data_IF_033346932950
#
_entry.id   IF_033346932950
#
_cell.length_a   1.000
_cell.length_b   1.000
_cell.length_c   1.000
_cell.angle_alpha   90.00
_cell.angle_beta   90.00
_cell.angle_gamma   90.00
#
_symmetry.space_group_name_H-M   'P 1'
#
loop_
_entity.id
_entity.type
_entity.pdbx_description
1 polymer ?
#
# COMPACT_ATOMS: atom_id res chain seq x y z
N UNK A 1 42.13 15.06 -1.11
CA UNK A 1 41.08 15.60 -0.58
C UNK A 1 40.46 16.28 -1.21
N UNK A 2 39.19 15.49 -1.77
CA UNK A 2 38.02 16.13 -2.58
C UNK A 2 36.59 16.42 -1.73
N UNK A 3 36.11 17.24 -1.52
CA UNK A 3 34.81 17.51 -0.77
C UNK A 3 34.07 16.98 -1.63
N UNK A 4 33.12 15.96 -1.46
CA UNK A 4 32.24 15.72 -2.51
C UNK A 4 31.48 17.44 -1.99
N UNK A 5 30.91 18.05 -3.52
CA UNK A 5 30.01 19.51 -3.21
C UNK A 5 28.33 18.70 -2.90
N UNK A 6 27.82 18.75 -1.76
CA UNK A 6 26.73 18.63 -1.31
C UNK A 6 25.90 19.88 -2.39
N UNK A 7 25.31 18.53 -3.42
CA UNK A 7 24.21 19.85 -4.34
C UNK A 7 23.05 19.97 -3.77
N UNK A 8 22.56 21.26 -3.52
CA UNK A 8 21.82 22.33 -2.62
C UNK A 8 20.77 21.41 -3.75
N UNK A 9 19.46 20.93 -3.24
CA UNK A 9 18.49 20.56 -4.18
C UNK A 9 18.06 21.65 -4.57
N UNK A 10 17.56 21.63 -6.32
CA UNK A 10 16.97 22.59 -6.99
C UNK A 10 15.79 23.26 -6.83
N UNK A 11 15.29 24.48 -6.26
CA UNK A 11 14.41 25.14 -6.02
C UNK A 11 13.06 24.51 -6.83
N UNK A 12 13.08 23.89 -7.86
CA UNK A 12 11.60 23.27 -8.30
C UNK A 12 11.36 22.09 -7.60
N UNK A 13 12.68 21.55 -6.91
CA UNK A 13 12.04 20.39 -6.41
C UNK A 13 11.04 20.53 -4.65
N UNK A 14 11.68 21.82 -3.81
CA UNK A 14 10.42 21.69 -2.97
C UNK A 14 9.45 22.60 -3.19
N UNK A 15 9.19 22.83 -4.73
CA UNK A 15 7.79 23.25 -5.38
C UNK A 15 7.03 22.29 -5.60
N UNK A 16 7.75 21.02 -6.09
CA UNK A 16 7.09 20.03 -6.51
C UNK A 16 6.40 19.12 -5.43
N UNK A 17 7.23 19.29 -4.59
CA UNK A 17 7.28 18.65 -2.94
C UNK A 17 6.18 19.60 -2.55
N UNK A 18 6.49 20.66 -2.28
CA UNK A 18 4.64 21.09 -1.57
C UNK A 18 3.19 20.69 -2.71
N UNK A 19 3.50 20.70 -4.00
CA UNK A 19 2.73 20.07 -4.64
C UNK A 19 1.97 18.74 -4.54
N UNK A 20 2.86 18.20 -3.97
CA UNK A 20 2.18 16.66 -3.49
C UNK A 20 1.80 16.85 -2.43
N UNK A 21 1.09 17.28 -2.14
CA UNK A 21 0.15 17.31 -0.80
C UNK A 21 -0.59 15.76 -0.71
N UNK A 22 0.04 14.88 0.72
CA UNK A 22 -0.91 14.03 1.04
C UNK A 22 -2.09 14.31 1.73
N UNK A 23 -2.81 13.26 1.22
CA UNK A 23 -3.91 13.04 2.60
C UNK A 23 -3.70 12.96 3.47
N UNK A 24 -2.94 12.42 4.08
CA UNK A 24 -2.59 12.55 5.79
C UNK A 24 -2.33 14.30 6.12
N UNK A 25 -1.83 14.61 5.35
CA UNK A 25 -1.19 16.13 5.30
C UNK A 25 -2.27 17.08 5.60
N UNK A 26 -3.58 17.00 4.58
CA UNK A 26 -4.77 17.63 4.44
C UNK A 26 -5.31 17.50 6.64
N UNK A 27 -4.85 16.39 7.22
CA UNK A 27 -5.63 15.91 8.38
C UNK A 27 -4.80 16.91 9.29
N UNK A 28 -3.44 17.22 9.12
CA UNK A 28 -2.80 18.34 10.02
C UNK A 28 -2.86 19.69 9.96
N UNK A 29 -2.76 19.73 8.00
CA UNK A 29 -3.17 21.73 8.14
C UNK A 29 -4.48 21.92 7.96
N UNK A 30 -5.83 21.70 8.03
CA UNK A 30 -6.58 21.70 7.13
C UNK A 30 -7.88 21.52 8.17
N UNK A 31 -7.94 21.57 9.52
CA UNK A 31 -9.02 20.81 10.18
C UNK A 31 -10.14 22.21 11.27
N UNK A 32 -10.15 22.44 10.62
CA UNK A 32 -11.46 23.49 11.53
C UNK A 32 -12.43 22.82 12.31
N UNK A 33 -12.80 21.51 11.67
CA UNK A 33 -14.43 20.29 11.84
C UNK A 33 -13.33 19.09 12.92
N UNK A 34 -12.46 18.76 13.44
CA UNK A 34 -11.98 18.35 14.47
C UNK A 34 -12.18 19.14 15.88
N UNK A 35 -12.60 18.41 16.35
CA UNK A 35 -12.88 19.08 17.75
C UNK A 35 -11.67 19.31 18.64
N UNK A 36 -11.19 20.33 19.63
CA UNK A 36 -9.93 20.61 19.94
C UNK A 36 -9.12 19.46 20.99
N UNK A 37 -10.49 18.86 21.53
CA UNK A 37 -9.87 17.83 22.00
C UNK A 37 -9.25 16.88 21.36
N UNK A 38 -9.97 16.12 20.24
CA UNK A 38 -9.46 15.34 19.60
C UNK A 38 -8.15 15.75 19.14
N UNK A 39 -7.69 16.99 18.65
CA UNK A 39 -6.48 17.50 18.37
C UNK A 39 -5.56 17.27 19.41
N UNK A 40 -6.04 17.81 20.75
CA UNK A 40 -5.26 17.59 22.27
C UNK A 40 -4.76 15.91 22.25
N UNK A 41 -5.50 14.85 21.90
CA UNK A 41 -5.10 13.76 22.19
C UNK A 41 -4.42 13.39 20.65
N UNK A 42 -4.82 13.61 19.94
CA UNK A 42 -3.66 13.41 18.26
C UNK A 42 -2.05 13.87 19.01
N UNK A 43 -2.29 15.05 19.07
CA UNK A 43 -0.60 15.96 19.45
C UNK A 43 -0.03 14.94 20.83
N UNK A 44 -0.66 14.45 21.21
CA UNK A 44 -0.29 13.56 23.00
C UNK A 44 0.00 11.95 22.24
N UNK A 45 -0.55 11.65 21.53
CA UNK A 45 -0.28 10.57 20.63
C UNK A 45 1.22 10.21 19.97
N UNK A 46 0.95 11.45 19.33
CA UNK A 46 2.26 11.60 18.18
C UNK A 46 3.21 12.31 18.72
N UNK A 47 4.10 12.77 19.99
CA UNK A 47 4.78 13.48 20.35
C UNK A 47 6.22 13.79 19.52
N UNK A 48 6.61 13.06 19.25
CA UNK A 48 7.90 12.47 18.01
C UNK A 48 7.73 12.21 16.43
N UNK A 49 6.51 12.96 15.57
CA UNK A 49 6.59 12.69 14.70
C UNK A 49 7.48 12.94 13.54
N UNK A 50 7.97 12.22 12.81
CA UNK A 50 9.27 12.82 11.73
C UNK A 50 8.40 14.43 11.29
N UNK A 51 9.71 15.20 11.34
CA UNK A 51 9.38 16.69 10.64
C UNK A 51 8.92 16.44 8.99
N UNK A 52 8.01 17.52 8.50
CA UNK A 52 7.49 17.15 6.97
C UNK A 52 8.41 17.12 5.85
N UNK A 53 9.31 18.37 5.92
CA UNK A 53 10.46 17.87 5.20
C UNK A 53 11.50 16.49 5.00
N UNK A 54 11.88 16.20 6.53
CA UNK A 54 12.61 15.47 6.25
C UNK A 54 11.77 13.30 6.26
N UNK A 55 10.20 13.65 6.29
CA UNK A 55 9.81 12.95 5.88
C UNK A 55 9.81 12.93 3.85
N UNK A 56 9.19 14.00 3.52
CA UNK A 56 9.24 13.44 2.07
C UNK A 56 10.64 13.29 1.57
N UNK A 57 11.36 13.81 1.99
CA UNK A 57 12.76 13.63 1.69
C UNK A 57 13.39 12.39 1.35
N UNK A 58 13.24 11.57 2.72
CA UNK A 58 12.79 10.40 3.05
C UNK A 58 12.35 9.24 2.21
N UNK A 59 10.91 10.29 1.69
CA UNK A 59 9.95 8.84 1.15
C UNK A 59 10.73 9.37 -0.61
N UNK A 60 10.91 10.56 -0.72
CA UNK A 60 11.37 10.42 -2.21
C UNK A 60 12.71 9.52 -2.65
N UNK A 61 13.74 9.33 -1.78
CA UNK A 61 14.40 8.59 -2.02
C UNK A 61 14.16 6.78 -1.71
N UNK A 62 13.39 6.51 -0.81
CA UNK A 62 12.57 5.34 -1.30
C UNK A 62 12.20 4.99 -2.20
N UNK A 63 10.96 5.76 -3.13
CA UNK A 63 10.48 5.76 -4.27
C UNK A 63 11.59 5.80 -4.98
N UNK A 64 12.54 6.26 -5.05
CA UNK A 64 14.06 6.43 -6.33
C UNK A 64 14.36 4.96 -6.30
N UNK A 65 14.52 4.41 -5.07
CA UNK A 65 15.00 2.69 -4.91
C UNK A 65 13.42 1.46 -5.63
N UNK A 66 12.14 2.24 -5.26
CA UNK A 66 11.15 1.47 -5.97
C UNK A 66 11.35 1.49 -7.29
N UNK A 67 11.90 2.22 -7.93
CA UNK A 67 11.93 2.30 -9.45
C UNK A 67 12.86 1.49 -9.95
N UNK A 68 14.44 1.31 -8.89
CA UNK A 68 15.26 0.37 -9.16
C UNK A 68 14.51 -0.69 -8.83
N UNK A 69 13.89 -1.20 -8.67
CA UNK A 69 13.44 -2.41 -7.89
C UNK A 69 12.60 -2.73 -9.11
N UNK A 70 11.99 -2.34 -9.61
CA UNK A 70 10.62 -2.25 -10.62
C UNK A 70 11.56 -2.43 -12.00
N UNK A 71 12.17 -1.88 -12.61
CA UNK A 71 13.40 -2.28 -13.32
C UNK A 71 13.73 -3.16 -13.09
N UNK A 72 14.28 -3.96 -12.55
CA UNK A 72 15.37 -5.25 -12.09
C UNK A 72 14.04 -6.34 -12.06
N UNK A 73 13.35 -5.78 -11.73
CA UNK A 73 11.88 -7.07 -11.34
C UNK A 73 11.63 -7.03 -12.75
N UNK A 74 11.33 -5.85 -13.41
CA UNK A 74 10.87 -6.13 -14.94
C UNK A 74 12.35 -6.71 -16.06
N UNK A 75 13.00 -6.82 -15.62
CA UNK A 75 14.59 -6.87 -16.57
C UNK A 75 14.79 -8.40 -16.51
N UNK A 76 14.59 -8.69 -15.36
CA UNK A 76 14.76 -10.54 -14.60
C UNK A 76 13.46 -11.31 -14.99
N UNK A 77 12.62 -10.76 -15.20
CA UNK A 77 11.28 -11.35 -15.19
C UNK A 77 10.92 -12.34 -13.77
N UNK A 78 11.44 -11.41 -12.48
CA UNK A 78 11.42 -11.75 -11.62
C UNK A 78 9.85 -11.67 -11.24
N UNK A 79 9.22 -12.54 -10.23
CA UNK A 79 7.64 -12.54 -9.77
C UNK A 79 7.37 -12.19 -8.25
N UNK A 80 7.01 -11.41 -8.20
CA UNK A 80 6.76 -10.45 -6.76
C UNK A 80 5.48 -10.80 -6.12
N UNK A 81 4.87 -10.78 -5.22
CA UNK A 81 3.55 -10.96 -4.64
C UNK A 81 3.83 -10.39 -3.16
N UNK A 82 3.40 -8.93 -2.81
CA UNK A 82 3.15 -8.59 -1.46
C UNK A 82 1.67 -8.45 -1.00
N UNK A 83 1.88 -8.92 0.32
CA UNK A 83 0.67 -9.08 1.04
C UNK A 83 0.72 -8.08 2.36
N UNK A 84 -0.38 -7.09 1.89
CA UNK A 84 -0.70 -6.29 3.43
C UNK A 84 -2.41 -6.43 4.05
N UNK A 85 -1.66 -7.36 5.47
CA UNK A 85 -2.45 -7.46 6.11
C UNK A 85 -2.84 -6.86 7.02
N UNK A 86 -3.92 -6.81 8.49
CA UNK A 86 -3.73 -6.04 9.64
C UNK A 86 -5.36 -5.37 9.77
N UNK A 87 -5.11 -4.87 11.00
CA UNK A 87 -6.26 -4.15 11.69
C UNK A 87 -6.96 -3.15 10.87
N UNK A 88 -8.37 -2.57 10.91
CA UNK A 88 -8.68 -1.98 10.18
C UNK A 88 -8.36 -0.65 10.52
N UNK A 89 -8.13 0.42 9.67
CA UNK A 89 -7.28 1.76 9.89
C UNK A 89 -5.87 2.01 10.09
N UNK A 90 -5.48 0.62 10.43
CA UNK A 90 -3.75 0.31 10.70
C UNK A 90 -2.61 1.30 9.38
N UNK A 91 -3.41 1.70 8.27
CA UNK A 91 -2.44 2.29 7.09
C UNK A 91 -2.10 1.32 6.14
N UNK A 92 -2.70 0.46 5.93
CA UNK A 92 -2.49 -0.56 4.49
C UNK A 92 -2.22 0.07 3.26
N UNK A 93 -3.75 0.72 3.02
CA UNK A 93 -3.53 1.53 1.76
C UNK A 93 -2.85 2.80 1.41
N UNK A 94 -2.51 3.38 2.97
CA UNK A 94 -1.25 4.27 2.73
C UNK A 94 0.02 4.14 2.24
N UNK A 95 0.04 2.63 2.95
CA UNK A 95 1.71 2.64 2.09
C UNK A 95 1.55 2.00 0.92
N UNK A 96 0.73 1.06 0.41
CA UNK A 96 0.18 0.48 -0.84
C UNK A 96 0.75 1.76 -2.04
N UNK A 97 -0.25 3.18 -1.32
CA UNK A 97 -0.31 4.46 -2.49
C UNK A 97 1.18 4.91 -2.02
N UNK A 98 1.80 4.96 -1.57
CA UNK A 98 3.31 5.33 -1.47
C UNK A 98 4.29 4.76 -2.20
N UNK A 99 3.94 2.93 -1.92
CA UNK A 99 4.93 2.26 -3.13
C UNK A 99 4.37 2.63 -4.06
N UNK A 100 3.36 2.65 -4.76
CA UNK A 100 2.40 2.61 -5.95
C UNK A 100 2.92 3.80 -7.08
N UNK A 101 2.83 4.77 -6.39
CA UNK A 101 2.84 6.54 -6.80
C UNK A 101 3.57 6.71 -7.86
N UNK A 102 4.41 5.90 -7.97
CA UNK A 102 5.75 6.57 -8.79
C UNK A 102 6.06 5.41 -9.64
N UNK A 103 5.49 4.11 -9.74
CA UNK A 103 5.99 2.86 -10.08
C UNK A 103 4.70 2.58 -11.53
N UNK A 104 5.55 2.53 -12.68
CA UNK A 104 4.50 2.00 -13.72
C UNK A 104 3.46 1.28 -13.69
N UNK A 105 2.32 1.20 -13.49
CA UNK A 105 0.84 0.10 -13.04
C UNK A 105 0.65 -0.65 -14.67
N UNK A 106 1.82 -0.92 -15.52
CA UNK A 106 2.27 -2.29 -16.24
C UNK A 106 2.76 -2.95 -15.47
N UNK A 107 3.57 -2.56 -14.77
CA UNK A 107 4.20 -3.52 -14.16
C UNK A 107 3.93 -3.60 -12.83
N UNK A 108 3.61 -2.96 -12.04
CA UNK A 108 2.99 -2.97 -10.72
C UNK A 108 1.57 -2.51 -10.62
N UNK A 109 0.65 -3.79 -9.97
CA UNK A 109 -0.73 -3.46 -9.86
C UNK A 109 -1.22 -4.00 -8.35
N UNK A 110 -2.35 -3.00 -7.84
CA UNK A 110 -2.99 -3.62 -7.15
C UNK A 110 -4.18 -4.37 -6.25
N UNK A 111 -4.42 -4.95 -6.16
CA UNK A 111 -5.62 -5.89 -5.76
C UNK A 111 -5.87 -6.44 -4.88
N UNK A 112 -6.79 -5.52 -4.68
CA UNK A 112 -8.33 -5.53 -3.64
C UNK A 112 -9.83 -5.86 -4.00
N UNK A 113 -9.91 -7.37 -3.76
CA UNK A 113 -10.87 -8.51 -3.64
C UNK A 113 -11.76 -7.49 -3.02
N UNK A 114 -13.23 -7.45 -3.95
CA UNK A 114 -14.78 -7.75 -3.24
C UNK A 114 -14.89 -8.45 -2.17
N UNK A 115 -16.09 -8.72 -1.59
CA UNK A 115 -16.38 -10.01 -0.74
C UNK A 115 -16.85 -10.81 -1.92
N UNK A 116 -16.62 -12.00 -1.75
CA UNK A 116 -17.02 -13.40 -2.89
C UNK A 116 -18.24 -13.23 -2.99
N UNK A 117 -18.44 -13.77 -4.84
CA UNK A 117 -19.68 -13.62 -5.05
C UNK A 117 -20.06 -15.64 -4.51
N UNK A 118 -21.57 -15.41 -5.00
CA UNK A 118 -22.48 -17.00 -4.67
C UNK A 118 -21.57 -17.86 -5.35
N UNK A 119 -20.95 -17.42 -6.68
CA UNK A 119 -20.33 -18.64 -7.55
C UNK A 119 -18.97 -18.57 -6.42
N UNK A 120 -18.07 -17.70 -6.30
CA UNK A 120 -17.06 -17.89 -5.82
C UNK A 120 -17.16 -18.90 -4.31
N UNK A 121 -18.20 -18.75 -3.54
CA UNK A 121 -17.94 -19.06 -2.40
C UNK A 121 -17.92 -20.98 -2.42
N UNK A 122 -18.45 -21.21 -3.88
CA UNK A 122 -18.63 -22.73 -4.34
C UNK A 122 -17.31 -22.95 -4.46
N UNK A 123 -16.86 -22.32 -4.91
CA UNK A 123 -15.36 -22.66 -5.48
C UNK A 123 -14.34 -23.13 -4.46
N UNK A 124 -13.01 -23.63 -4.79
CA UNK A 124 -11.76 -23.53 -3.91
C UNK A 124 -11.03 -22.58 -3.87
N UNK A 125 -11.13 -22.39 -2.19
CA UNK A 125 -11.19 -20.92 -1.37
C UNK A 125 -9.66 -19.92 -2.24
N UNK A 126 -8.83 -20.62 -2.62
CA UNK A 126 -7.70 -19.47 -3.27
C UNK A 126 -8.03 -19.46 -4.49
N UNK A 127 -9.27 -19.92 -5.92
CA UNK A 127 -8.82 -19.75 -6.85
C UNK A 127 -9.57 -18.31 -7.19
N UNK A 128 -10.00 -17.37 -6.33
CA UNK A 128 -10.52 -16.42 -6.58
C UNK A 128 -8.46 -15.62 -6.16
N UNK A 129 -7.98 -15.34 -5.77
CA UNK A 129 -6.79 -15.16 -5.95
C UNK A 129 -6.02 -15.62 -6.44
N UNK A 130 -5.89 -16.88 -7.46
CA UNK A 130 -4.40 -17.46 -8.63
C UNK A 130 -4.77 -16.18 -10.13
N UNK A 131 -5.95 -16.34 -10.19
CA UNK A 131 -6.03 -15.16 -11.73
C UNK A 131 -5.18 -13.86 -11.11
N UNK A 132 -4.98 -13.60 -10.18
CA UNK A 132 -4.25 -12.14 -10.26
C UNK A 132 -2.78 -12.41 -9.36
N UNK A 133 -2.21 -13.94 -9.36
CA UNK A 133 -1.06 -13.70 -9.02
C UNK A 133 0.02 -12.75 -10.35
N UNK A 134 1.22 -12.70 -10.39
CA UNK A 134 2.03 -12.43 -10.76
C UNK A 134 2.36 -13.45 -12.29
N UNK A 135 2.61 -12.65 -13.62
CA UNK A 135 3.34 -12.74 -14.75
C UNK A 135 5.19 -12.82 -14.03
N UNK A 136 5.94 -13.35 -15.21
CA UNK A 136 7.18 -12.68 -15.36
C UNK A 136 7.58 -10.75 -15.01
N UNK A 137 8.14 -10.72 -14.36
CA UNK A 137 8.27 -9.32 -14.92
C UNK A 137 7.53 -8.38 -14.01
N UNK A 138 6.39 -8.57 -13.08
CA UNK A 138 5.12 -8.60 -12.42
C UNK A 138 5.50 -8.32 -10.78
N UNK A 139 5.46 -7.38 -9.90
CA UNK A 139 4.92 -6.89 -8.84
C UNK A 139 3.21 -6.91 -8.39
N UNK A 140 2.69 -7.79 -7.56
CA UNK A 140 1.30 -7.85 -6.97
C UNK A 140 1.53 -7.60 -5.67
N UNK A 141 0.23 -6.15 -5.18
CA UNK A 141 0.47 -5.54 -4.00
C UNK A 141 -0.73 -6.21 -3.79
N UNK A 142 -1.12 -7.23 -2.89
CA UNK A 142 -2.88 -7.20 -2.03
C UNK A 142 -3.02 -6.58 -1.00
N UNK A 143 -3.99 -5.52 -1.25
CA UNK A 143 -4.79 -4.89 -0.15
C UNK A 143 -5.84 -5.84 0.37
N UNK A 144 -5.45 -6.62 1.59
CA UNK A 144 -6.26 -7.57 1.62
C UNK A 144 -5.97 -9.05 0.68
N UNK A 145 -6.02 -10.48 1.62
CA UNK A 145 -5.60 -11.47 0.71
C UNK A 145 -6.67 -12.58 0.92
N UNK A 146 -5.91 -13.69 0.77
CA UNK A 146 -6.35 -15.41 1.23
C UNK A 146 -6.37 -15.49 3.18
N UNK A 147 -5.64 -14.21 3.30
CA UNK A 147 -6.10 -14.17 4.80
C UNK A 147 -7.15 -13.52 5.36
N UNK A 148 -8.17 -13.46 4.38
CA UNK A 148 -9.43 -13.24 5.26
C UNK A 148 -10.78 -14.00 5.54
N UNK A 149 -9.68 -15.20 5.25
CA UNK A 149 -10.53 -16.27 6.06
C UNK A 149 -10.09 -16.67 7.36
N UNK A 150 -9.05 -16.86 8.04
CA UNK A 150 -8.32 -16.97 9.25
C UNK A 150 -8.94 -15.17 9.81
N UNK A 151 -9.08 -13.83 9.55
CA UNK A 151 -9.35 -12.75 9.92
C UNK A 151 -11.07 -12.83 10.04
N UNK A 152 -11.43 -11.67 8.91
CA UNK A 152 -12.28 -11.23 8.92
C UNK A 152 -13.78 -12.10 8.42
N UNK A 153 -13.49 -13.01 7.87
CA UNK A 153 -14.18 -14.52 7.69
C UNK A 153 -14.77 -14.51 9.19
N UNK A 154 -13.70 -15.72 9.35
CA UNK A 154 -14.02 -16.30 11.09
C UNK A 154 -14.40 -15.34 11.74
N UNK A 155 -13.83 -14.44 11.98
CA UNK A 155 -14.83 -13.19 13.08
C UNK A 155 -15.75 -12.64 12.91
N UNK A 156 -16.61 -12.30 11.82
CA UNK A 156 -17.31 -12.04 11.03
C UNK A 156 -18.45 -13.33 11.13
N UNK A 157 -18.31 -14.58 11.24
CA UNK A 157 -19.25 -15.65 10.95
C UNK A 157 -19.64 -15.58 9.73
N UNK A 158 -19.02 -15.63 8.84
CA UNK A 158 -18.51 -15.58 7.19
C UNK A 158 -18.03 -17.27 7.08
N UNK A 159 -17.28 -17.46 7.77
CA UNK A 159 -16.66 -19.04 7.32
C UNK A 159 -16.81 -19.62 8.97
N UNK A 160 -17.24 -21.07 8.23
CA UNK A 160 -17.53 -22.17 9.41
C UNK A 160 -16.25 -22.42 10.27
N UNK A 161 -16.30 -22.94 11.50
CA UNK A 161 -14.71 -23.14 11.66
C UNK A 161 -13.87 -24.52 11.17
N UNK A 162 -14.47 -25.34 10.62
CA UNK A 162 -14.34 -26.67 9.50
C UNK A 162 -13.76 -25.69 8.55
N UNK A 163 -14.18 -24.96 7.71
CA UNK A 163 -13.53 -24.02 7.02
C UNK A 163 -12.48 -23.21 7.17
N UNK A 164 -11.92 -22.71 8.26
CA UNK A 164 -10.86 -22.20 8.95
C UNK A 164 -10.60 -22.74 9.19
N UNK A 165 -10.06 -23.86 9.76
CA UNK A 165 -9.22 -25.11 10.36
C UNK A 165 -8.49 -25.75 8.91
N UNK A 166 -9.67 -26.32 7.75
CA UNK A 166 -8.40 -26.56 6.49
C UNK A 166 -7.94 -25.39 5.46
N UNK A 167 -8.48 -23.99 5.90
CA UNK A 167 -7.27 -23.18 5.25
C UNK A 167 -6.16 -23.26 5.98
N UNK A 168 -5.84 -23.07 7.56
CA UNK A 168 -4.97 -23.14 7.92
C UNK A 168 -4.16 -24.26 7.77
N UNK A 169 -4.70 -25.83 7.04
CA UNK A 169 -3.95 -26.86 6.93
C UNK A 169 -3.04 -26.57 5.68
N UNK A 170 -3.99 -26.38 4.56
CA UNK A 170 -3.82 -25.55 3.25
C UNK A 170 -2.90 -24.45 2.69
N UNK A 171 -3.15 -23.17 3.58
CA UNK A 171 -2.19 -22.06 3.52
C UNK A 171 -1.09 -21.93 3.70
N UNK A 172 0.04 -22.83 4.34
CA UNK A 172 1.45 -23.42 4.75
C UNK A 172 1.49 -23.74 2.93
N UNK A 173 0.83 -25.32 2.46
CA UNK A 173 0.98 -25.86 1.07
C UNK A 173 0.93 -24.83 -0.33
N UNK A 174 -0.23 -24.10 0.17
CA UNK A 174 -0.14 -23.02 -1.08
C UNK A 174 0.72 -22.02 -1.19
N UNK A 175 1.37 -21.52 0.14
CA UNK A 175 2.11 -20.75 0.17
C UNK A 175 3.81 -20.77 -0.49
N UNK A 176 4.40 -22.09 0.14
CA UNK A 176 5.18 -22.79 -0.12
C UNK A 176 5.00 -23.32 -1.85
N UNK A 177 4.12 -23.48 -2.52
CA UNK A 177 4.13 -23.97 -3.97
C UNK A 177 4.02 -22.41 -4.40
N UNK A 178 3.97 -21.44 -4.24
CA UNK A 178 4.28 -20.48 -4.85
C UNK A 178 5.58 -20.16 -4.71
N UNK A 179 6.17 -20.10 -3.86
CA UNK A 179 7.82 -20.13 -3.29
C UNK A 179 8.39 -20.66 -4.47
N UNK A 180 7.85 -21.91 -4.24
CA UNK A 180 8.53 -22.89 -5.57
C UNK A 180 8.68 -22.42 -6.90
N UNK A 181 7.61 -21.93 -7.07
CA UNK A 181 7.16 -21.36 -8.47
C UNK A 181 7.96 -20.51 -8.83
N UNK A 182 8.71 -19.72 -8.20
CA UNK A 182 9.84 -18.74 -8.26
C UNK A 182 9.02 -17.15 -7.86
N UNK A 183 8.28 -17.12 -7.19
CA UNK A 183 7.51 -16.10 -6.58
C UNK A 183 7.34 -15.84 -5.39
N UNK A 184 8.08 -14.49 -5.46
CA UNK A 184 8.62 -14.12 -3.99
C UNK A 184 7.66 -13.39 -3.31
N UNK A 185 6.90 -13.71 -1.98
CA UNK A 185 6.12 -13.95 -1.19
C UNK A 185 7.05 -13.02 -0.37
N UNK A 186 6.03 -11.82 0.14
CA UNK A 186 5.96 -10.85 1.17
C UNK A 186 4.84 -10.55 2.05
N UNK A 187 5.31 -11.20 3.19
CA UNK A 187 3.92 -10.72 4.03
C UNK A 187 3.80 -9.77 5.06
N UNK A 188 2.98 -8.29 5.36
CA UNK A 188 3.06 -8.00 6.04
C UNK A 188 1.90 -7.75 7.13
N UNK A 189 2.08 -7.47 8.33
CA UNK A 189 1.01 -7.53 9.39
C UNK A 189 1.02 -6.00 9.83
N UNK A 190 0.03 -5.03 9.25
CA UNK A 190 0.08 -3.64 10.01
C UNK A 190 -0.88 -3.66 11.59
N UNK A 191 -0.17 -3.64 12.24
CA UNK A 191 -0.61 -3.16 14.23
C UNK A 191 -0.81 -1.92 14.42
N UNK A 192 -1.94 -1.57 15.18
CA UNK A 192 -1.95 -0.62 15.84
C UNK A 192 -2.79 -0.55 16.91
N UNK A 193 -2.67 0.51 17.77
CA UNK A 193 -3.62 -0.22 19.08
C UNK A 193 -5.04 0.67 18.98
N UNK A 194 -5.58 -0.14 20.36
CA UNK A 194 -6.90 0.32 19.80
C UNK A 194 -7.12 1.69 20.15
N UNK A 195 -6.94 2.35 21.29
CA UNK A 195 -6.67 3.66 21.09
C UNK A 195 -6.79 5.01 20.03
N UNK A 196 -5.69 4.30 18.97
CA UNK A 196 -5.30 4.71 17.71
C UNK A 196 -6.35 4.73 17.05
N UNK A 197 -7.04 2.92 16.72
CA UNK A 197 -7.72 3.00 15.76
C UNK A 197 -9.44 3.54 16.30
N UNK A 198 -9.89 3.99 17.15
CA UNK A 198 -10.58 4.53 17.80
C UNK A 198 -9.80 6.23 17.41
N UNK A 199 -9.21 6.47 17.61
CA UNK A 199 -9.23 8.17 16.96
C UNK A 199 -8.82 8.05 15.55
N UNK A 200 -8.70 7.39 14.62
CA UNK A 200 -8.92 7.09 13.40
C UNK A 200 -9.94 7.00 12.93
N UNK A 201 -10.55 6.11 13.37
CA UNK A 201 -12.68 6.22 13.16
C UNK A 201 -13.07 7.48 13.24
N UNK A 202 -12.59 8.04 14.98
CA UNK A 202 -12.92 9.16 14.65
C UNK A 202 -13.31 10.77 13.95
N UNK A 203 -11.54 10.15 13.36
CA UNK A 203 -11.28 11.59 12.21
C UNK A 203 -12.11 10.68 11.32
N UNK A 204 -12.35 9.76 10.84
CA UNK A 204 -13.30 9.43 9.46
C UNK A 204 -15.16 9.89 9.31
N UNK A 205 -15.52 9.73 10.53
CA UNK A 205 -16.76 10.27 10.71
C UNK A 205 -17.08 12.00 11.00
N UNK A 206 -16.17 12.57 11.33
CA UNK A 206 -15.81 13.82 11.58
C UNK A 206 -15.40 14.77 10.21
N UNK A 207 -14.48 13.78 9.07
CA UNK A 207 -13.95 14.31 7.43
C UNK A 207 -14.49 13.84 6.89
N UNK A 208 -15.69 14.56 6.04
CA UNK A 208 -16.42 14.37 4.88
C UNK A 208 -15.71 13.95 3.59
N UNK A 209 -14.45 14.42 3.69
CA UNK A 209 -13.60 13.46 2.95
C UNK A 209 -13.06 12.17 2.88
N UNK A 210 -13.21 11.88 4.13
CA UNK A 210 -13.06 10.40 4.65
C UNK A 210 -14.31 9.47 5.05
N UNK A 211 -15.37 9.80 5.02
CA UNK A 211 -16.44 9.09 5.41
C UNK A 211 -16.78 8.16 4.82
N UNK A 212 -16.78 7.88 3.62
CA UNK A 212 -16.35 6.84 2.78
C UNK A 212 -15.84 5.58 2.92
N UNK A 213 -14.86 5.94 3.53
CA UNK A 213 -14.16 4.87 4.04
C UNK A 213 -14.66 4.30 5.43
N UNK A 214 -15.22 4.49 5.84
CA UNK A 214 -16.29 4.12 7.25
C UNK A 214 -17.17 3.23 6.70
N UNK A 215 -17.02 1.95 7.03
CA UNK A 215 -18.17 0.66 6.33
C UNK A 215 -18.92 0.65 7.91
N UNK A 216 -20.05 -0.28 7.80
CA UNK A 216 -20.62 -1.18 8.64
C UNK A 216 -19.53 -1.99 9.30
N UNK A 217 -18.77 -2.70 8.84
CA UNK A 217 -17.91 -3.52 8.91
C UNK A 217 -16.78 -3.13 9.81
N UNK A 218 -15.89 -1.67 9.74
CA UNK A 218 -15.06 -1.17 10.90
C UNK A 218 -16.22 -0.96 11.92
N UNK A 219 -17.17 -0.75 12.01
CA UNK A 219 -17.93 -0.57 13.81
C UNK A 219 -17.98 -2.18 14.24
N UNK A 220 -18.20 -2.94 13.71
CA UNK A 220 -18.51 -4.26 14.20
C UNK A 220 -16.60 -4.58 14.21
N UNK A 221 -15.59 -4.58 13.80
CA UNK A 221 -14.23 -4.85 13.80
C UNK A 221 -14.07 -4.05 15.71
N UNK A 222 -14.24 -3.09 15.81
CA UNK A 222 -13.62 -2.01 16.93
C UNK A 222 -14.83 -3.41 18.19
N UNK A 223 -15.83 -3.54 18.09
CA UNK A 223 -16.41 -4.25 19.05
C UNK A 223 -16.38 -5.63 19.48
N UNK A 224 -15.22 -6.04 18.39
CA UNK A 224 -14.78 -7.84 18.28
C UNK A 224 -13.14 -7.28 18.72
N UNK A 225 -12.71 -6.67 19.19
CA UNK A 225 -11.16 -6.30 19.41
C UNK A 225 -10.31 -7.27 19.66
N UNK A 226 -11.19 -8.28 20.59
CA UNK A 226 -10.13 -9.23 20.96
C UNK A 226 -10.42 -10.40 20.12
N UNK A 227 -11.05 -10.89 19.52
CA UNK A 227 -11.86 -11.84 19.12
C UNK A 227 -10.73 -11.54 17.52
N UNK A 228 -10.67 -10.81 16.96
CA UNK A 228 -9.38 -9.82 16.20
C UNK A 228 -8.09 -10.58 16.69
N UNK A 229 -7.62 -10.06 17.77
CA UNK A 229 -6.21 -10.49 18.39
C UNK A 229 -6.04 -11.66 18.29
N UNK A 230 -6.83 -12.64 19.01
CA UNK A 230 -6.99 -14.07 19.08
C UNK A 230 -6.41 -14.75 17.54
N UNK A 231 -7.71 -14.35 16.45
CA UNK A 231 -7.22 -14.97 15.32
C UNK A 231 -6.01 -14.49 14.87
N UNK A 232 -5.38 -12.53 15.37
CA UNK A 232 -4.04 -12.72 14.40
C UNK A 232 -3.06 -13.42 15.08
N UNK A 233 -3.04 -13.82 16.45
CA UNK A 233 -2.17 -14.88 17.20
C UNK A 233 -2.03 -16.28 16.34
N UNK A 234 -2.95 -16.45 16.12
CA UNK A 234 -3.43 -18.12 15.54
C UNK A 234 -2.98 -18.24 14.31
N UNK A 235 -2.86 -17.34 13.64
CA UNK A 235 -2.88 -16.87 12.46
C UNK A 235 -1.06 -16.87 12.13
N UNK A 236 -0.51 -15.96 12.90
CA UNK A 236 0.49 -16.08 13.01
C UNK A 236 1.51 -17.65 13.81
N UNK A 237 0.62 -18.41 14.52
CA UNK A 237 1.01 -19.55 15.09
C UNK A 237 1.39 -20.77 14.25
N UNK A 238 0.11 -20.80 13.37
CA UNK A 238 0.06 -20.95 11.96
C UNK A 238 0.63 -21.57 11.14
N UNK A 239 0.76 -20.08 10.31
CA UNK A 239 1.30 -19.91 9.19
C UNK A 239 2.75 -18.74 9.06
N UNK A 240 3.23 -18.78 9.89
CA UNK A 240 4.50 -18.04 10.15
C UNK A 240 6.14 -19.20 9.19
N UNK A 241 5.76 -19.44 8.03
CA UNK A 241 6.39 -20.35 7.54
C UNK A 241 7.91 -19.78 6.92
N UNK A 242 9.13 -20.55 7.34
CA UNK A 242 10.37 -19.85 6.77
C UNK A 242 10.08 -19.49 5.47
N UNK A 243 9.50 -20.15 4.66
CA UNK A 243 9.59 -19.83 3.06
C UNK A 243 8.91 -18.56 2.87
N UNK A 244 8.31 -18.11 3.93
CA UNK A 244 7.14 -17.10 3.48
C UNK A 244 7.23 -16.11 5.00
N UNK A 245 7.95 -15.56 5.67
CA UNK A 245 7.65 -15.35 7.22
C UNK A 245 6.78 -13.71 7.25
N UNK A 246 6.16 -13.70 8.20
CA UNK A 246 4.99 -12.74 8.62
C UNK A 246 5.85 -11.91 9.05
N UNK A 247 6.24 -10.37 8.88
CA UNK A 247 6.67 -8.76 9.17
C UNK A 247 5.27 -8.12 9.90
N UNK A 248 5.51 -7.13 11.03
CA UNK A 248 4.88 -6.65 11.64
C UNK A 248 5.37 -5.63 11.59
N UNK A 249 4.28 -4.69 10.89
CA UNK A 249 4.88 -3.31 11.24
C UNK A 249 4.04 -2.32 11.97
N UNK A 250 4.25 -1.84 12.87
CA UNK A 250 4.27 -0.77 13.65
C UNK A 250 3.26 0.58 13.44
N UNK A 251 2.01 0.92 13.23
CA UNK A 251 1.48 1.37 11.95
C UNK A 251 0.83 2.68 13.07
N UNK A 252 0.83 2.89 14.44
CA UNK A 252 0.41 4.32 15.45
C UNK A 252 0.98 5.52 14.55
N UNK A 253 2.46 5.28 14.14
CA UNK A 253 2.72 6.52 13.38
C UNK A 253 3.01 6.10 11.82
N UNK A 254 1.88 7.00 11.57
CA UNK A 254 1.71 6.61 9.72
C UNK A 254 2.97 7.22 9.50
N UNK A 255 3.69 7.89 9.08
CA UNK A 255 5.07 8.73 8.38
C UNK A 255 5.97 7.43 8.65
N UNK A 256 6.38 6.85 10.01
CA UNK A 256 7.19 5.72 10.57
C UNK A 256 7.18 4.63 9.53
N UNK A 257 5.52 3.96 9.70
CA UNK A 257 4.96 2.56 9.00
C UNK A 257 5.64 2.93 7.98
N UNK A 258 4.99 3.89 7.02
CA UNK A 258 5.46 4.15 5.48
C UNK A 258 6.88 3.86 5.24
N UNK A 259 7.39 4.69 5.90
CA UNK A 259 9.14 4.63 5.62
C UNK A 259 9.51 3.05 5.81
N UNK A 260 9.48 2.64 7.18
CA UNK A 260 9.99 1.29 7.62
C UNK A 260 9.52 0.07 6.67
N UNK A 261 7.58 0.37 6.06
CA UNK A 261 7.28 -0.60 5.55
C UNK A 261 8.16 -1.22 3.98
N UNK A 262 8.38 -0.15 3.22
CA UNK A 262 8.89 0.76 2.03
C UNK A 262 10.46 0.22 2.32
N UNK A 263 11.22 0.59 3.24
CA UNK A 263 12.82 0.13 3.31
C UNK A 263 13.09 -1.31 3.65
N UNK A 264 12.11 -2.02 4.48
CA UNK A 264 12.13 -3.29 4.59
C UNK A 264 12.30 -3.97 3.27
N UNK A 265 10.98 -3.61 2.54
CA UNK A 265 10.54 -4.31 1.54
C UNK A 265 11.59 -4.51 0.55
N UNK A 266 12.18 -3.19 0.64
CA UNK A 266 13.89 -2.92 -0.52
C UNK A 266 14.57 -3.68 0.15
N UNK A 267 15.21 -3.86 1.20
CA UNK A 267 16.39 -5.04 1.86
C UNK A 267 15.95 -6.31 1.63
N UNK A 268 14.24 -6.92 1.63
CA UNK A 268 14.11 -8.10 0.92
C UNK A 268 14.72 -8.70 -0.33
N UNK A 269 14.61 -8.05 -0.81
CA UNK A 269 14.42 -8.21 -2.50
C UNK A 269 16.16 -7.62 -2.94
N UNK A 270 17.20 -8.31 -3.67
CA UNK A 270 18.33 -8.77 -3.87
C UNK A 270 18.07 -7.92 -5.40
N UNK A 271 18.01 -6.43 -5.36
CA UNK A 271 18.01 -5.65 -6.74
C UNK A 271 19.05 -5.04 -6.55
N UNK A 272 19.75 -4.76 -8.38
CA UNK A 272 21.11 -4.00 -8.47
C UNK A 272 20.26 -3.07 -9.66
N UNK A 273 21.62 -1.68 -9.97
CA UNK A 273 20.79 -0.66 -11.51
C UNK A 273 20.83 -2.16 -12.37
N UNK A 274 19.73 -2.02 -13.77
CA UNK A 274 20.01 -2.91 -14.81
C UNK A 274 20.95 -1.92 -15.28
N UNK A 275 20.67 -2.31 -17.10
CA UNK A 275 21.18 -1.47 -18.24
C UNK A 275 20.00 -0.80 -18.62
N UNK A 276 20.09 0.71 -19.03
CA UNK A 276 18.97 1.36 -19.67
C UNK A 276 19.81 1.89 -20.82
N UNK A 277 18.83 1.48 -22.05
CA UNK A 277 19.17 2.46 -23.10
C UNK A 277 19.60 3.82 -23.11
N UNK A 278 20.59 4.36 -23.74
CA UNK A 278 20.81 5.78 -24.02
C UNK A 278 19.81 6.40 -25.22
N UNK A 279 18.35 7.23 -24.09
CA UNK A 279 17.41 7.69 -24.93
C UNK A 279 17.82 8.92 -25.48
N UNK A 280 18.22 9.13 -26.70
CA UNK A 280 18.46 10.25 -27.28
C UNK A 280 16.63 11.14 -28.15
N UNK A 281 16.34 12.50 -27.46
CA UNK A 281 15.22 12.42 -27.98
C UNK A 281 15.37 13.02 -29.33
N UNK A 282 14.73 12.07 -30.61
CA UNK A 282 14.93 12.92 -32.16
C UNK A 282 14.34 14.55 -32.38
N UNK A 283 15.18 14.72 -33.63
CA UNK A 283 14.43 16.08 -33.27
C UNK A 283 12.99 16.26 -34.16
N UNK A 284 12.00 16.93 -33.97
CA UNK A 284 10.67 16.94 -34.62
C UNK A 284 10.52 16.93 -35.99
N UNK A 285 9.81 16.23 -36.95
CA UNK A 285 9.99 16.64 -38.48
C UNK A 285 8.93 17.22 -38.71
N UNK A 286 9.10 18.76 -38.84
CA UNK A 286 8.04 19.64 -39.12
C UNK A 286 7.39 19.30 -40.99
N UNK A 287 6.29 19.27 -40.90
CA UNK A 287 5.48 19.08 -42.34
C UNK A 287 4.86 20.50 -42.75
N UNK A 288 5.44 21.75 -43.75
CA UNK A 288 4.75 22.60 -43.84
C UNK A 288 3.78 22.82 -44.19
N UNK A 289 2.91 21.40 -44.54
CA UNK A 289 2.21 21.36 -45.75
C UNK A 289 1.04 20.68 -44.60
N UNK A 290 1.17 20.71 -43.82
CA UNK A 290 0.37 20.31 -42.28
C UNK A 290 -0.91 21.90 -42.04
N UNK A 291 -1.68 22.00 -42.25
CA UNK A 291 -2.40 23.10 -41.80
C UNK A 291 -3.50 22.67 -40.18
N UNK A 292 -3.28 22.82 -39.14
CA UNK A 292 -3.73 21.96 -38.14
C UNK A 292 -5.45 23.13 -38.30
N UNK A 293 -6.54 22.34 -38.31
CA UNK A 293 -7.76 22.46 -38.49
C UNK A 293 -8.24 23.07 -36.56
N UNK A 294 -8.99 24.22 -36.80
CA UNK A 294 -9.48 24.98 -35.30
C UNK A 294 -10.60 24.17 -35.28
N UNK A 295 -10.75 23.62 -33.88
CA UNK A 295 -11.57 22.81 -33.61
C UNK A 295 -12.44 23.93 -33.00
N UNK A 296 -13.61 23.94 -32.75
CA UNK A 296 -14.87 24.09 -31.86
C UNK A 296 -14.53 24.43 -30.26
N UNK A 297 -15.16 25.70 -29.87
CA UNK A 297 -14.68 26.25 -28.83
C UNK A 297 -15.09 25.16 -27.71
N UNK A 298 -16.37 24.76 -27.74
CA UNK A 298 -17.23 23.99 -27.29
C UNK A 298 -16.48 22.51 -27.01
N UNK A 299 -15.35 22.02 -27.74
CA UNK A 299 -14.54 21.11 -27.42
C UNK A 299 -13.87 21.05 -26.46
N UNK A 300 -13.41 22.62 -26.28
CA UNK A 300 -12.57 22.67 -25.20
C UNK A 300 -13.12 22.47 -23.94
N UNK A 301 -12.23 22.44 -22.72
CA UNK A 301 -12.75 22.28 -21.61
C UNK A 301 -12.43 23.28 -20.74
N UNK A 302 -13.93 24.22 -20.26
CA UNK A 302 -14.11 25.73 -20.02
C UNK A 302 -12.72 26.10 -18.97
N UNK A 303 -11.79 27.17 -19.25
CA UNK A 303 -10.93 27.59 -18.05
C UNK A 303 -11.61 28.05 -17.02
N UNK A 304 -11.76 27.75 -16.14
CA UNK A 304 -12.37 28.26 -14.95
C UNK A 304 -11.57 28.60 -13.46
N UNK A 305 -10.42 28.41 -13.61
CA UNK A 305 -8.73 28.52 -12.69
C UNK A 305 -8.07 28.95 -13.94
#
# INVERSE_FOLDING_TARGET
>A
MNKSKDAEAPDWLEAELADTIDEDYELELSEPALSEEIRKIYRKAHPASIPRLEYFRALLSLQAELIKLQDWVAYHKEKVVVIFEGRDSAGKGGVIKRITQRLNPRVVRVVALPAPSDREKTQWYFQRYVPHLPAGGEIVLFDRSWYNRSGVERVMGFATEDQVEQFFNDVPEFERMLVRSGIRLVKYWFSITDEEQQMRFLVRIHDPLKQWKLSPMDLQSRVRWEAYTKAKEETFARTNIPEAPWYIVEGNDKKRARLNCIDHLLHLIPYEDVPHEDITLPERVFNPDYERNVLPPELYVPSKY
#
